data_IF_416732404470
#
_entry.id   IF_416732404470
#
_cell.length_a   1.000
_cell.length_b   1.000
_cell.length_c   1.000
_cell.angle_alpha   90.00
_cell.angle_beta   90.00
_cell.angle_gamma   90.00
#
_symmetry.space_group_name_H-M   'P 1'
#
loop_
_entity.id
_entity.type
_entity.pdbx_description
1 polymer ?
#
# COMPACT_ATOMS: atom_id res chain seq x y z
N UNK A 1 6.72 -17.62 50.84
CA UNK A 1 6.41 -17.48 49.79
C UNK A 1 4.80 -16.53 49.96
N UNK A 2 4.32 -15.70 49.33
CA UNK A 2 3.34 -14.67 49.73
C UNK A 2 3.85 -13.35 49.39
N UNK A 3 3.50 -13.16 47.97
CA UNK A 3 3.75 -11.53 47.94
C UNK A 3 2.73 -11.62 46.65
N UNK A 4 1.26 -12.22 46.92
CA UNK A 4 0.31 -12.12 45.33
C UNK A 4 -0.51 -10.64 45.82
N UNK A 5 -0.15 -9.24 46.32
CA UNK A 5 -0.75 -8.14 46.20
C UNK A 5 -1.41 -8.16 45.12
N UNK A 6 -2.68 -8.32 45.47
CA UNK A 6 -4.01 -7.92 44.45
C UNK A 6 -3.85 -6.41 43.78
N UNK A 7 -3.12 -6.90 42.41
CA UNK A 7 -3.48 -5.36 41.64
C UNK A 7 -4.64 -5.00 41.08
N UNK A 8 -6.04 -4.19 42.64
CA UNK A 8 -7.10 -4.76 42.08
C UNK A 8 -7.65 -3.41 41.39
N UNK A 9 -7.49 -3.27 39.37
CA UNK A 9 -7.59 -2.12 39.12
C UNK A 9 -8.65 -1.65 39.29
N UNK A 10 -9.35 -0.17 39.57
CA UNK A 10 -10.82 -0.17 40.22
C UNK A 10 -11.10 0.23 38.52
N UNK A 11 -12.73 -0.72 38.27
CA UNK A 11 -13.38 -0.92 37.32
C UNK A 11 -14.12 -0.08 36.83
N UNK A 12 -13.83 1.44 37.43
CA UNK A 12 -14.26 2.70 36.88
C UNK A 12 -13.03 3.37 36.11
N UNK A 13 -12.03 3.26 36.57
CA UNK A 13 -10.93 3.66 35.99
C UNK A 13 -10.19 2.88 34.26
N UNK A 14 -10.68 1.93 34.65
CA UNK A 14 -10.48 1.29 33.32
C UNK A 14 -10.87 1.30 31.80
N UNK A 15 -12.13 1.55 31.79
CA UNK A 15 -12.90 2.18 30.99
C UNK A 15 -12.87 3.37 30.19
N UNK A 16 -12.62 4.32 30.89
CA UNK A 16 -12.66 5.94 30.41
C UNK A 16 -11.03 5.70 29.76
N UNK A 17 -9.97 5.48 30.60
CA UNK A 17 -8.62 5.23 30.50
C UNK A 17 -8.15 4.38 29.07
N UNK A 18 -9.10 3.32 28.89
CA UNK A 18 -8.91 2.66 27.71
C UNK A 18 -9.46 3.36 26.60
N UNK A 19 -10.24 3.98 26.50
CA UNK A 19 -10.44 5.14 25.64
C UNK A 19 -10.02 5.74 25.16
N UNK A 20 -9.27 6.64 26.31
CA UNK A 20 -8.70 7.57 25.96
C UNK A 20 -6.71 7.15 25.24
N UNK A 21 -6.29 5.45 25.91
CA UNK A 21 -4.67 5.35 25.82
C UNK A 21 -5.31 4.43 23.84
N UNK A 22 -6.45 4.56 23.37
CA UNK A 22 -6.48 3.74 22.44
C UNK A 22 -6.84 5.22 21.23
N UNK A 23 -6.87 6.47 21.46
CA UNK A 23 -7.25 7.14 20.50
C UNK A 23 -6.05 7.67 19.62
N UNK A 24 -4.64 7.74 20.15
CA UNK A 24 -3.68 7.57 19.14
C UNK A 24 -3.19 6.56 18.23
N UNK A 25 -3.59 5.41 18.88
CA UNK A 25 -3.93 4.30 17.29
C UNK A 25 -5.22 4.65 16.77
N UNK A 26 -6.21 4.76 16.89
CA UNK A 26 -7.46 4.57 16.30
C UNK A 26 -7.02 6.12 15.02
N UNK A 27 -6.52 7.14 15.97
CA UNK A 27 -6.25 8.23 14.97
C UNK A 27 -5.31 7.80 13.49
N UNK A 28 -4.23 7.42 14.53
CA UNK A 28 -3.12 6.48 13.74
C UNK A 28 -3.94 5.96 12.32
N UNK A 29 -4.38 5.41 12.50
CA UNK A 29 -5.12 4.10 12.02
C UNK A 29 -5.72 4.53 10.71
N UNK A 30 -6.90 5.83 11.26
CA UNK A 30 -8.36 6.72 10.71
C UNK A 30 -6.88 7.32 9.44
N UNK A 31 -6.44 8.17 9.50
CA UNK A 31 -5.09 8.78 9.09
C UNK A 31 -4.63 7.59 7.88
N UNK A 32 -3.84 6.30 8.23
CA UNK A 32 -3.34 5.32 7.20
C UNK A 32 -4.13 5.41 6.23
N UNK A 33 -5.75 5.00 6.54
CA UNK A 33 -6.88 4.84 5.50
C UNK A 33 -7.10 6.03 4.34
N UNK A 34 -6.93 7.14 5.13
CA UNK A 34 -7.42 8.44 4.52
C UNK A 34 -6.45 8.79 3.29
N UNK A 35 -5.17 8.67 3.59
CA UNK A 35 -3.97 9.07 2.66
C UNK A 35 -3.53 8.43 1.72
N UNK A 36 -3.44 7.05 1.91
CA UNK A 36 -3.29 5.63 1.45
C UNK A 36 -2.45 5.11 1.69
N UNK A 37 -2.60 3.47 2.39
CA UNK A 37 -2.14 2.46 2.90
C UNK A 37 -0.78 2.31 2.64
N UNK A 38 -0.28 2.04 1.26
CA UNK A 38 0.54 1.57 0.86
C UNK A 38 1.51 2.80 0.87
N UNK A 39 1.10 4.02 0.21
CA UNK A 39 2.90 5.78 1.17
C UNK A 39 3.02 5.44 2.28
N UNK A 40 1.75 5.17 3.30
CA UNK A 40 2.21 5.62 4.45
C UNK A 40 3.22 3.89 4.80
N UNK A 41 2.89 3.13 4.14
CA UNK A 41 3.83 1.93 4.58
C UNK A 41 5.20 2.54 4.21
N UNK A 42 5.43 2.84 2.79
CA UNK A 42 6.47 3.15 2.09
C UNK A 42 6.89 4.40 2.42
N UNK A 43 6.79 5.26 2.98
CA UNK A 43 7.15 6.65 4.18
C UNK A 43 7.64 6.00 5.21
N UNK A 44 7.25 4.45 5.76
CA UNK A 44 7.30 4.40 7.25
C UNK A 44 8.85 3.64 6.60
N UNK A 45 8.82 2.57 5.94
CA UNK A 45 10.50 1.94 5.41
C UNK A 45 11.61 3.33 5.30
N UNK A 46 11.22 4.06 4.29
CA UNK A 46 11.99 5.28 4.05
C UNK A 46 12.56 5.61 4.93
N UNK A 47 11.55 6.20 6.24
CA UNK A 47 12.22 6.74 7.39
C UNK A 47 12.88 5.87 8.41
N UNK A 48 12.43 4.77 8.19
CA UNK A 48 13.57 3.39 8.97
C UNK A 48 14.85 3.62 8.22
N UNK A 49 14.90 3.72 6.82
CA UNK A 49 16.24 3.65 6.58
C UNK A 49 16.96 5.02 6.54
N UNK A 50 16.49 6.02 6.55
CA UNK A 50 17.28 7.57 7.19
C UNK A 50 17.28 7.33 7.84
N UNK A 51 17.00 6.86 9.41
CA UNK A 51 17.22 6.62 10.20
C UNK A 51 18.23 6.29 10.54
N UNK A 52 18.72 5.28 9.92
CA UNK A 52 20.27 4.24 10.34
C UNK A 52 21.20 5.40 9.73
N UNK A 53 21.15 6.16 9.09
CA UNK A 53 22.27 7.30 8.85
C UNK A 53 21.74 8.33 9.70
N UNK A 54 21.25 8.87 10.32
CA UNK A 54 20.93 9.89 11.00
C UNK A 54 20.98 9.21 12.39
N UNK A 55 21.22 8.51 12.96
CA UNK A 55 21.17 7.82 13.86
C UNK A 55 19.59 8.24 15.06
N UNK A 56 18.51 7.55 14.46
CA UNK A 56 17.40 7.46 14.97
C UNK A 56 16.73 8.92 15.25
N UNK A 57 16.63 9.62 14.30
CA UNK A 57 16.37 11.30 14.45
C UNK A 57 15.42 11.39 13.91
N UNK A 58 14.67 10.64 12.43
CA UNK A 58 13.64 10.36 11.74
C UNK A 58 12.77 9.44 12.53
N UNK A 59 13.08 8.69 12.98
CA UNK A 59 11.75 8.01 13.71
C UNK A 59 11.83 8.64 14.85
N UNK A 60 12.15 9.38 15.55
CA UNK A 60 12.14 9.88 16.78
C UNK A 60 11.00 11.51 16.67
N UNK A 61 11.13 12.06 15.39
CA UNK A 61 10.14 12.89 14.80
C UNK A 61 9.06 12.27 14.50
N UNK A 62 9.00 10.98 14.07
CA UNK A 62 7.55 10.19 13.39
C UNK A 62 6.48 10.27 14.50
N UNK A 63 7.65 10.00 15.84
CA UNK A 63 7.01 9.36 17.59
C UNK A 63 6.68 10.80 17.87
N UNK A 64 7.31 11.88 17.79
CA UNK A 64 7.10 12.97 18.71
C UNK A 64 5.77 13.41 18.85
N UNK A 65 4.62 13.04 18.18
CA UNK A 65 3.01 13.62 18.41
C UNK A 65 2.25 12.59 19.78
N UNK A 66 3.24 11.17 19.07
CA UNK A 66 2.41 10.15 20.38
C UNK A 66 3.10 10.73 21.77
N UNK A 67 4.23 10.90 21.82
CA UNK A 67 5.09 11.29 23.05
C UNK A 67 3.93 12.22 23.70
N UNK A 68 3.93 13.54 22.81
CA UNK A 68 3.30 14.67 23.13
C UNK A 68 1.88 14.38 24.28
N UNK A 69 1.41 13.30 23.36
CA UNK A 69 -0.15 12.66 23.52
C UNK A 69 -0.41 12.26 24.83
N UNK A 70 1.29 11.38 25.05
CA UNK A 70 0.81 10.41 26.68
C UNK A 70 1.98 11.47 27.84
N UNK A 71 2.84 12.36 26.98
CA UNK A 71 2.69 13.18 28.20
C UNK A 71 2.01 14.00 28.66
N UNK A 72 1.10 14.58 27.57
CA UNK A 72 -0.41 15.16 28.58
C UNK A 72 -1.02 14.64 29.36
N UNK A 73 -1.36 13.13 28.78
CA UNK A 73 -2.10 12.24 29.49
C UNK A 73 -1.54 12.28 30.90
N UNK A 74 -0.19 12.23 31.21
CA UNK A 74 0.64 11.92 32.36
C UNK A 74 0.37 13.12 33.21
N UNK A 75 0.64 14.35 32.50
CA UNK A 75 0.48 15.17 33.29
C UNK A 75 -1.08 15.96 33.75
N UNK A 76 -2.00 15.74 32.88
CA UNK A 76 -3.87 16.40 33.16
C UNK A 76 -3.98 15.03 34.08
N UNK A 77 -4.08 13.88 33.96
CA UNK A 77 -4.86 12.96 34.50
C UNK A 77 -3.87 12.28 35.74
N UNK A 78 -2.52 12.75 36.21
CA UNK A 78 -1.73 12.08 37.33
C UNK A 78 -1.76 10.83 37.02
N UNK A 79 -1.45 10.18 36.09
CA UNK A 79 -1.20 8.65 35.58
C UNK A 79 0.04 8.77 35.85
N UNK A 80 0.49 7.46 36.05
CA UNK A 80 1.78 7.00 36.67
C UNK A 80 2.77 7.32 35.12
N UNK A 81 4.22 7.61 35.47
CA UNK A 81 4.66 7.53 34.52
C UNK A 81 5.00 6.32 33.28
N UNK A 82 4.87 4.89 34.46
CA UNK A 82 5.03 3.88 33.58
C UNK A 82 3.80 3.17 32.69
N UNK A 83 2.30 3.67 33.55
CA UNK A 83 1.22 3.30 32.27
C UNK A 83 1.41 4.20 31.15
N UNK A 84 1.91 5.36 31.24
CA UNK A 84 1.93 6.44 29.89
C UNK A 84 3.40 5.76 29.21
N UNK A 85 4.36 5.40 29.42
CA UNK A 85 5.72 4.87 28.74
C UNK A 85 5.09 3.24 28.04
N UNK A 86 4.65 2.09 28.99
CA UNK A 86 3.57 1.29 28.71
C UNK A 86 2.51 1.44 27.68
N UNK A 87 1.86 2.44 27.49
CA UNK A 87 0.69 2.91 26.64
C UNK A 87 1.44 3.59 25.40
N UNK A 88 2.63 3.96 25.61
CA UNK A 88 3.01 4.44 24.63
C UNK A 88 4.18 3.59 23.82
N UNK A 89 4.75 2.63 23.69
CA UNK A 89 5.37 1.40 23.58
C UNK A 89 4.46 0.61 22.74
N UNK A 90 3.13 0.18 23.32
CA UNK A 90 1.80 -0.71 23.12
C UNK A 90 1.38 0.09 21.81
N UNK A 91 1.29 1.43 21.43
CA UNK A 91 0.76 1.79 20.09
C UNK A 91 1.33 1.79 19.18
N UNK A 92 3.23 2.02 19.70
CA UNK A 92 3.63 1.46 18.33
C UNK A 92 4.14 0.16 17.58
N UNK A 93 3.88 -0.79 18.50
CA UNK A 93 4.00 -2.24 18.53
C UNK A 93 2.67 -2.59 17.76
N UNK A 94 1.41 -1.87 17.78
CA UNK A 94 0.40 -1.95 17.27
C UNK A 94 0.25 -1.16 15.96
N UNK A 95 0.74 -0.50 15.76
CA UNK A 95 0.78 0.02 14.79
C UNK A 95 2.27 -0.50 13.77
N UNK A 96 3.10 -0.92 14.13
CA UNK A 96 3.83 -1.97 13.33
C UNK A 96 3.07 -2.88 13.01
N UNK A 97 2.15 -3.49 13.69
CA UNK A 97 1.36 -4.52 13.29
C UNK A 97 0.52 -4.48 12.27
N UNK A 98 -0.29 -3.21 12.52
CA UNK A 98 -0.93 -2.68 11.31
C UNK A 98 -0.56 -2.81 10.14
N UNK A 99 0.57 -2.18 9.84
CA UNK A 99 1.68 -2.25 8.57
C UNK A 99 2.08 -3.49 7.81
N UNK A 100 2.60 -4.67 8.85
CA UNK A 100 2.33 -6.16 8.29
C UNK A 100 1.35 -6.46 8.22
N UNK A 101 0.05 -5.95 8.62
CA UNK A 101 -0.90 -6.76 8.10
C UNK A 101 -1.48 -6.34 6.97
N UNK A 102 -1.22 -4.67 6.37
CA UNK A 102 -1.37 -3.93 5.02
C UNK A 102 -0.44 -4.91 3.85
N UNK A 103 0.36 -5.15 4.02
CA UNK A 103 1.37 -5.64 3.66
C UNK A 103 1.02 -6.91 2.63
N UNK A 104 0.09 -8.04 4.23
CA UNK A 104 0.25 -9.42 3.51
C UNK A 104 -0.92 -9.36 2.72
N UNK A 105 -1.46 -8.34 3.38
CA UNK A 105 -3.41 -8.58 2.35
C UNK A 105 -3.43 -7.41 1.50
N UNK A 106 -2.53 -6.64 1.14
CA UNK A 106 -3.30 -5.54 -0.08
C UNK A 106 -2.86 -6.18 -1.43
N UNK A 107 -2.22 -6.96 -1.73
CA UNK A 107 -2.02 -7.86 -2.53
C UNK A 107 -3.26 -8.54 -3.10
N UNK A 108 -4.08 -9.28 -2.41
CA UNK A 108 -5.26 -10.10 -2.18
C UNK A 108 -5.96 -8.89 -2.75
N UNK A 109 -6.42 -7.85 -1.77
CA UNK A 109 -7.11 -6.94 -1.96
C UNK A 109 -7.21 -6.55 -3.45
N UNK A 110 -6.23 -6.08 -3.49
CA UNK A 110 -6.21 -5.27 -5.32
C UNK A 110 -6.21 -6.43 -6.21
N UNK A 111 -5.96 -7.34 -6.02
CA UNK A 111 -6.07 -8.62 -6.90
C UNK A 111 -7.92 -8.84 -7.29
N UNK A 112 -8.51 -8.72 -6.10
CA UNK A 112 -9.91 -8.57 -5.79
C UNK A 112 -10.91 -7.41 -6.22
N UNK A 113 -10.04 -6.29 -6.52
CA UNK A 113 -10.67 -4.96 -6.48
C UNK A 113 -10.46 -4.59 -8.01
N UNK A 114 -9.22 -4.52 -8.25
CA UNK A 114 -8.79 -3.86 -9.69
C UNK A 114 -8.28 -4.82 -10.63
N UNK A 115 -7.56 -6.14 -10.30
CA UNK A 115 -7.29 -7.31 -11.29
C UNK A 115 -8.14 -8.37 -11.77
N UNK A 116 -9.40 -7.84 -11.75
CA UNK A 116 -10.36 -9.21 -11.90
C UNK A 116 -10.61 -9.31 -13.28
N UNK A 117 -11.60 -10.93 -13.09
CA UNK A 117 -11.18 -11.25 -14.89
C UNK A 117 -12.44 -10.30 -15.39
N UNK A 118 -12.98 -9.40 -14.95
CA UNK A 118 -14.09 -8.42 -15.62
C UNK A 118 -13.11 -7.56 -16.61
N UNK A 119 -12.74 -7.24 -15.73
CA UNK A 119 -11.35 -5.79 -16.22
C UNK A 119 -10.57 -6.56 -17.18
N UNK A 120 -10.16 -7.72 -17.24
CA UNK A 120 -8.96 -8.12 -17.91
C UNK A 120 -9.96 -8.60 -19.43
N UNK A 121 -11.14 -8.91 -19.26
CA UNK A 121 -11.83 -9.00 -20.30
C UNK A 121 -11.76 -8.21 -21.31
N UNK A 122 -12.73 -6.96 -20.75
CA UNK A 122 -13.26 -5.68 -20.71
C UNK A 122 -11.17 -4.51 -21.71
N UNK A 123 -10.54 -4.33 -21.06
CA UNK A 123 -9.45 -4.34 -21.41
C UNK A 123 -8.84 -5.11 -22.33
N UNK A 124 -8.73 -6.35 -22.62
CA UNK A 124 -8.31 -7.23 -23.85
C UNK A 124 -9.19 -6.96 -24.62
N UNK A 125 -10.84 -6.69 -24.80
CA UNK A 125 -11.65 -6.59 -25.91
C UNK A 125 -10.91 -5.26 -26.34
N UNK A 126 -10.70 -3.95 -25.28
CA UNK A 126 -10.76 -2.63 -25.77
C UNK A 126 -8.94 -2.55 -26.73
N UNK A 127 -8.36 -4.01 -26.54
CA UNK A 127 -6.87 -3.85 -26.91
C UNK A 127 -6.71 -3.95 -28.12
N UNK A 128 -8.00 -5.29 -28.52
CA UNK A 128 -8.08 -5.96 -29.75
C UNK A 128 -8.45 -4.80 -30.74
N UNK A 129 -9.45 -4.13 -30.51
CA UNK A 129 -10.25 -3.68 -31.31
C UNK A 129 -9.65 -2.27 -31.73
N UNK A 130 -8.99 -1.68 -30.78
CA UNK A 130 -7.86 -1.04 -30.90
C UNK A 130 -6.76 -1.74 -32.15
N UNK A 131 -6.66 -2.38 -32.42
CA UNK A 131 -5.57 -3.59 -32.77
C UNK A 131 -6.06 -3.40 -34.17
N UNK A 132 -7.11 -3.91 -34.39
CA UNK A 132 -8.11 -3.91 -35.40
C UNK A 132 -8.32 -2.47 -36.40
N UNK A 133 -8.58 -1.63 -35.78
CA UNK A 133 -8.50 -0.24 -36.33
C UNK A 133 -7.44 0.46 -36.74
N UNK A 134 -6.18 0.21 -36.23
CA UNK A 134 -4.81 0.43 -36.45
C UNK A 134 -3.88 -0.45 -37.94
N UNK A 135 -4.79 -1.89 -37.76
CA UNK A 135 -3.68 -2.70 -38.54
C UNK A 135 -4.79 -3.29 -39.66
N UNK A 136 -5.94 -2.93 -39.43
CA UNK A 136 -7.19 -3.76 -40.28
C UNK A 136 -7.45 -4.97 -40.50
N UNK A 137 -6.52 -6.01 -39.85
CA UNK A 137 -6.63 -7.09 -39.68
C UNK A 137 -6.79 -7.79 -37.66
N UNK A 138 -7.69 -8.74 -38.03
CA UNK A 138 -8.16 -9.01 -36.92
C UNK A 138 -6.82 -9.83 -35.98
N UNK A 139 -7.63 -9.19 -34.67
CA UNK A 139 -6.56 -9.31 -33.51
C UNK A 139 -6.60 -10.84 -32.42
N UNK A 140 -5.78 -11.24 -32.40
CA UNK A 140 -6.15 -12.11 -30.79
C UNK A 140 -5.03 -11.62 -29.99
N UNK A 141 -5.26 -11.67 -28.40
CA UNK A 141 -4.37 -11.17 -27.29
C UNK A 141 -3.68 -12.44 -27.40
N UNK A 142 -2.69 -12.15 -27.12
CA UNK A 142 -1.38 -13.41 -26.85
C UNK A 142 -0.81 -13.61 -25.47
N UNK A 143 -0.46 -11.92 -24.67
CA UNK A 143 -0.04 -12.39 -23.55
C UNK A 143 -0.55 -11.43 -22.80
N UNK A 144 -1.08 -11.48 -21.53
CA UNK A 144 -1.72 -10.66 -20.55
C UNK A 144 -1.06 -10.38 -19.15
N UNK A 145 0.20 -9.29 -19.13
CA UNK A 145 1.08 -9.13 -17.69
C UNK A 145 0.26 -7.95 -17.21
N UNK A 146 -0.23 -8.15 -15.72
CA UNK A 146 -0.36 -7.49 -14.77
C UNK A 146 0.50 -7.11 -13.71
N UNK A 147 0.68 -5.74 -13.64
CA UNK A 147 1.41 -5.38 -12.55
C UNK A 147 0.53 -4.53 -11.09
N UNK A 148 0.95 -5.29 -10.36
CA UNK A 148 0.40 -4.69 -9.11
C UNK A 148 0.69 -3.43 -8.48
N UNK A 149 0.39 -2.81 -8.03
CA UNK A 149 0.95 -1.51 -7.05
C UNK A 149 2.00 -1.85 -6.08
N UNK A 150 1.99 -2.77 -5.54
CA UNK A 150 2.99 -3.43 -4.53
C UNK A 150 3.94 -4.86 -4.91
N UNK A 151 4.98 -4.12 -4.79
CA UNK A 151 6.55 -5.24 -4.66
C UNK A 151 6.34 -6.06 -6.18
N UNK A 152 6.60 -5.13 -7.38
CA UNK A 152 7.28 -5.63 -8.96
C UNK A 152 8.91 -4.73 -8.80
N UNK A 153 9.55 -4.46 -7.48
CA UNK A 153 10.86 -3.76 -7.61
C UNK A 153 11.81 -4.44 -8.60
N UNK A 154 11.90 -3.44 -9.75
CA UNK A 154 12.67 -3.27 -10.66
C UNK A 154 13.72 -3.26 -9.95
N UNK A 155 15.43 -3.78 -10.14
CA UNK A 155 16.21 -3.36 -9.53
C UNK A 155 17.04 -1.57 -9.39
N UNK A 156 16.85 -1.27 -9.09
CA UNK A 156 17.35 0.04 -8.85
C UNK A 156 16.09 1.37 -8.09
N UNK A 157 14.79 0.99 -7.88
CA UNK A 157 14.00 2.14 -7.52
C UNK A 157 13.52 1.62 -5.83
N UNK A 158 13.85 2.60 -4.81
CA UNK A 158 13.58 1.97 -3.42
C UNK A 158 12.20 2.76 -3.21
N UNK A 159 11.33 2.77 -4.31
CA UNK A 159 10.11 2.83 -3.68
C UNK A 159 9.15 1.96 -3.08
N UNK A 160 8.17 1.37 -2.44
CA UNK A 160 7.44 -0.08 -2.22
C UNK A 160 6.51 -0.06 -3.49
N UNK A 161 5.95 1.29 -4.13
CA UNK A 161 4.92 1.53 -4.61
C UNK A 161 5.11 2.06 -5.97
N UNK A 162 4.65 1.43 -7.19
CA UNK A 162 4.18 1.87 -8.45
C UNK A 162 2.86 2.00 -9.23
N UNK A 163 2.60 2.51 -10.54
CA UNK A 163 1.34 2.29 -11.02
C UNK A 163 0.68 0.98 -11.07
N UNK A 164 -0.42 1.25 -10.55
CA UNK A 164 -0.95 -0.79 -11.38
C UNK A 164 -1.27 -0.03 -12.37
N UNK A 165 -1.15 -1.50 -13.57
CA UNK A 165 -0.87 -1.22 -15.37
C UNK A 165 -1.38 -3.10 -15.52
N UNK A 166 -2.05 -2.91 -16.71
CA UNK A 166 -2.28 -4.23 -17.83
C UNK A 166 -1.24 -3.56 -18.96
N UNK A 167 -0.43 -4.72 -19.57
CA UNK A 167 0.38 -4.92 -20.58
C UNK A 167 -0.23 -5.85 -21.34
N UNK A 168 -1.23 -5.37 -22.15
CA UNK A 168 -1.70 -6.64 -23.36
C UNK A 168 -0.59 -6.52 -24.56
N UNK A 169 -0.27 -7.52 -25.18
CA UNK A 169 0.18 -7.76 -26.44
C UNK A 169 -0.74 -8.37 -27.19
N UNK A 170 -0.77 -7.96 -28.23
CA UNK A 170 -2.25 -8.46 -29.10
C UNK A 170 -1.27 -9.11 -30.26
N UNK A 171 -1.19 -9.45 -31.19
CA UNK A 171 -1.23 -10.31 -32.58
C UNK A 171 -1.59 -10.59 -34.04
N UNK A 172 -1.36 -10.46 -34.58
CA UNK A 172 -3.00 -10.88 -35.89
C UNK A 172 -3.29 -12.33 -35.76
N UNK A 173 -4.67 -13.14 -35.63
CA UNK A 173 -5.18 -14.10 -35.85
C UNK A 173 -4.48 -14.97 -37.09
N UNK A 174 -3.91 -14.53 -38.09
CA UNK A 174 -3.66 -15.19 -39.37
C UNK A 174 -2.19 -15.25 -39.26
N UNK A 175 -1.59 -16.20 -39.02
CA UNK A 175 0.08 -15.83 -38.93
C UNK A 175 0.32 -15.70 -40.68
N UNK A 176 -0.13 -15.80 -41.48
CA UNK A 176 0.17 -15.55 -42.95
C UNK A 176 0.31 -13.99 -43.27
N UNK A 177 -0.59 -13.28 -42.49
CA UNK A 177 -0.71 -11.74 -42.53
C UNK A 177 0.60 -11.60 -42.33
N UNK A 178 1.38 -10.52 -43.27
CA UNK A 178 2.84 -9.69 -43.70
C UNK A 178 2.51 -8.39 -42.41
N UNK A 179 2.05 -8.33 -41.96
CA UNK A 179 1.95 -6.95 -40.35
C UNK A 179 2.14 -7.81 -39.57
N UNK A 180 3.03 -8.69 -39.04
CA UNK A 180 3.42 -9.50 -38.44
C UNK A 180 3.61 -8.57 -36.98
N UNK A 181 3.89 -7.25 -36.65
CA UNK A 181 4.39 -6.49 -35.90
C UNK A 181 3.23 -6.57 -34.19
N UNK A 182 3.77 -7.54 -33.62
CA UNK A 182 3.07 -7.27 -32.20
C UNK A 182 2.54 -5.73 -31.85
N UNK A 183 1.64 -5.55 -31.19
CA UNK A 183 1.09 -4.32 -30.63
C UNK A 183 1.20 -4.57 -29.09
N UNK A 184 1.63 -3.87 -27.92
CA UNK A 184 1.18 -3.78 -26.76
C UNK A 184 0.42 -2.66 -26.71
N UNK A 185 -0.32 -3.19 -25.52
CA UNK A 185 -1.30 -1.98 -24.85
C UNK A 185 -1.27 -1.71 -23.38
N UNK A 186 -0.46 -0.62 -23.30
CA UNK A 186 -0.37 -0.36 -21.16
C UNK A 186 -1.28 0.37 -21.03
N UNK A 187 -1.88 0.15 -20.10
CA UNK A 187 -3.32 0.81 -19.39
C UNK A 187 -2.85 0.76 -18.24
N UNK A 188 -3.07 2.11 -17.62
CA UNK A 188 -2.83 2.59 -16.25
C UNK A 188 -3.80 3.01 -15.23
N UNK A 189 -4.23 2.58 -14.09
CA UNK A 189 -5.69 2.71 -13.67
C UNK A 189 -5.07 4.01 -12.71
N UNK A 190 -6.08 5.07 -13.06
CA UNK A 190 -6.29 6.30 -12.46
C UNK A 190 -7.36 7.09 -11.95
N UNK A 191 -7.37 7.37 -10.53
CA UNK A 191 -8.54 7.35 -10.23
C UNK A 191 -10.37 6.46 -10.25
N UNK A 192 -9.58 5.21 -10.37
CA UNK A 192 -10.57 4.00 -10.61
C UNK A 192 -10.72 3.86 -12.20
N UNK A 193 -10.39 4.25 -13.36
CA UNK A 193 -10.60 4.47 -14.37
C UNK A 193 -9.47 4.12 -15.31
N UNK A 194 -9.54 2.98 -15.98
CA UNK A 194 -8.22 2.67 -16.30
C UNK A 194 -8.15 3.06 -17.72
N UNK A 195 -7.10 3.97 -18.00
CA UNK A 195 -6.78 5.16 -18.92
C UNK A 195 -5.48 4.17 -19.62
N UNK A 196 -5.55 4.25 -21.31
CA UNK A 196 -4.37 3.79 -22.32
C UNK A 196 -2.96 4.66 -22.07
N UNK A 197 -2.33 4.36 -21.31
CA UNK A 197 -1.23 5.44 -21.19
C UNK A 197 -0.05 5.60 -22.43
N UNK A 198 0.00 4.31 -23.48
CA UNK A 198 0.99 4.38 -24.63
C UNK A 198 0.37 3.39 -25.83
N UNK A 199 0.32 4.01 -26.74
CA UNK A 199 0.49 3.33 -28.08
C UNK A 199 1.78 3.03 -28.54
N UNK A 200 2.06 2.07 -29.30
CA UNK A 200 3.54 1.85 -28.87
C UNK A 200 3.88 3.08 -30.08
N UNK A 201 5.31 3.28 -29.16
CA UNK A 201 6.73 3.69 -30.04
C UNK A 201 7.77 3.19 -29.18
N UNK A 202 8.35 2.49 -29.48
CA UNK A 202 9.83 2.02 -28.98
C UNK A 202 10.15 1.84 -27.27
N UNK A 203 10.32 0.41 -27.08
CA UNK A 203 10.77 -0.16 -26.41
C UNK A 203 11.95 -1.66 -26.67
N UNK A 204 11.91 -2.11 -28.21
CA UNK A 204 13.45 -2.62 -28.74
C UNK A 204 14.25 -1.74 -29.54
N UNK A 205 15.12 -1.63 -28.65
CA UNK A 205 16.50 -1.19 -28.88
C UNK A 205 16.83 -0.53 -27.67
N UNK A 206 17.46 -0.68 -26.61
CA UNK A 206 18.61 -0.65 -26.23
C UNK A 206 19.18 -1.36 -25.15
#
# INVERSE_FOLDING_TARGET
MQILSKVSIPNYLTKRFFVLYSIPFLLSVLLIFLTDPLKVVDLFYQTLFLSIFYVGIPIGLVFLPYYGYFYLLQKYFKVTYVVSVTALITTIIALIIVFIVVQNTYKSYETRSYLTKETTSQLSKKSIELFENETGVKGKVKKVKMVSRYNDADNGDFTLIRKRYYDIEVVTKNPSDLQKIPRRYKFISVDGKWILKKKNEEWFLN
#
